data_IF_756654233154
#
_entry.id   IF_756654233154
#
_cell.length_a   1.000
_cell.length_b   1.000
_cell.length_c   1.000
_cell.angle_alpha   90.00
_cell.angle_beta   90.00
_cell.angle_gamma   90.00
#
_symmetry.space_group_name_H-M   'P 1'
#
loop_
_entity.id
_entity.type
_entity.pdbx_description
1 polymer ?
#
# COMPACT_ATOMS: atom_id res chain seq x y z
N UNK A 1 7.88 32.78 0.40
CA UNK A 1 7.00 32.22 -0.90
C UNK A 1 5.57 32.48 -0.18
N UNK A 2 4.69 33.04 -1.31
CA UNK A 2 3.48 33.03 -1.10
C UNK A 2 2.00 32.78 -1.97
N UNK A 3 1.41 32.41 -1.14
CA UNK A 3 0.23 31.51 -2.09
C UNK A 3 -0.08 32.29 -2.82
N UNK A 4 -0.95 31.94 -4.39
CA UNK A 4 -1.75 32.37 -4.56
C UNK A 4 -3.55 32.46 -3.78
N UNK A 5 -4.07 33.12 -4.10
CA UNK A 5 -5.94 32.76 -3.50
C UNK A 5 -6.42 31.51 -4.57
N UNK A 6 -6.76 30.30 -3.70
CA UNK A 6 -7.06 29.17 -4.30
C UNK A 6 -5.99 27.98 -4.59
N UNK A 7 -4.34 28.96 -4.55
CA UNK A 7 -3.69 28.10 -5.16
C UNK A 7 -3.43 26.61 -3.99
N UNK A 8 -3.34 25.45 -4.48
CA UNK A 8 -3.18 24.03 -3.40
C UNK A 8 -1.91 23.59 -3.86
N UNK A 9 -1.22 22.77 -2.67
CA UNK A 9 -0.12 22.10 -2.51
C UNK A 9 -0.48 20.25 -2.64
N UNK A 10 0.17 19.79 -3.46
CA UNK A 10 0.22 17.96 -2.79
C UNK A 10 0.33 17.85 -1.05
N UNK A 11 -0.14 17.19 -0.40
CA UNK A 11 0.40 16.88 0.77
C UNK A 11 0.31 15.75 1.29
N UNK A 12 0.01 14.48 0.52
CA UNK A 12 0.52 13.03 0.61
C UNK A 12 -0.26 12.48 -0.60
N UNK A 13 0.35 11.37 -1.00
CA UNK A 13 -0.15 10.47 -1.91
C UNK A 13 -0.56 9.01 -1.02
N UNK A 14 -1.73 8.76 -1.35
CA UNK A 14 -1.87 7.44 -0.71
C UNK A 14 -2.31 6.04 -1.86
N UNK A 15 -0.77 5.73 -2.02
CA UNK A 15 -1.16 4.37 -2.71
C UNK A 15 -1.88 3.30 -2.40
N UNK A 16 -2.90 2.42 -3.67
CA UNK A 16 -3.53 1.22 -2.96
C UNK A 16 -2.77 0.37 -3.77
N UNK A 17 -2.98 -0.73 -3.64
CA UNK A 17 -2.21 -2.20 -4.12
C UNK A 17 -3.18 -3.11 -4.29
N UNK A 18 -3.21 -4.23 -5.18
CA UNK A 18 -3.42 -5.39 -5.53
C UNK A 18 -2.92 -6.22 -3.96
N UNK A 19 -3.27 -7.44 -4.11
CA UNK A 19 -2.68 -8.50 -3.17
C UNK A 19 -1.82 -8.55 -3.87
N UNK A 20 -2.14 -9.13 -4.70
CA UNK A 20 -1.14 -9.48 -6.15
C UNK A 20 0.25 -8.61 -6.31
N UNK A 21 -0.26 -7.61 -6.70
CA UNK A 21 0.87 -6.72 -6.86
C UNK A 21 1.63 -5.91 -5.59
N UNK A 22 1.14 -6.15 -4.80
CA UNK A 22 2.12 -6.04 -3.19
C UNK A 22 2.62 -7.85 -2.93
N UNK A 23 2.35 -8.49 -3.24
CA UNK A 23 3.27 -9.64 -3.44
C UNK A 23 4.47 -10.09 -3.82
N UNK A 24 4.08 -9.28 -5.40
CA UNK A 24 5.22 -9.60 -5.92
C UNK A 24 6.04 -7.56 -5.70
N UNK A 25 6.00 -7.30 -5.25
CA UNK A 25 6.55 -5.96 -5.05
C UNK A 25 7.58 -6.34 -3.22
N UNK A 26 6.87 -7.22 -2.81
CA UNK A 26 7.51 -7.44 -1.60
C UNK A 26 8.66 -8.90 -1.66
N UNK A 27 8.12 -9.72 -2.65
CA UNK A 27 9.17 -10.67 -3.28
C UNK A 27 10.38 -10.23 -3.70
N UNK A 28 10.14 -9.02 -4.28
CA UNK A 28 11.40 -8.55 -4.72
C UNK A 28 12.17 -7.54 -3.48
N UNK A 29 11.96 -7.17 -2.73
CA UNK A 29 12.40 -6.87 -1.14
C UNK A 29 13.12 -8.34 -0.41
N UNK A 30 12.68 -9.43 -1.50
CA UNK A 30 13.02 -10.69 -0.73
C UNK A 30 12.07 -11.17 1.28
N UNK A 31 10.98 -10.61 0.55
CA UNK A 31 9.83 -11.77 1.56
C UNK A 31 8.97 -12.19 0.92
N UNK A 32 8.09 -13.33 1.41
CA UNK A 32 6.71 -13.63 1.06
C UNK A 32 5.45 -13.44 1.84
N UNK A 33 4.36 -13.59 1.23
CA UNK A 33 3.65 -13.18 2.05
C UNK A 33 2.68 -15.01 2.73
N UNK A 34 3.23 -15.41 4.45
CA UNK A 34 2.45 -15.90 4.33
C UNK A 34 1.14 -16.09 4.46
N UNK A 35 0.61 -15.09 5.24
CA UNK A 35 -0.98 -14.84 5.37
C UNK A 35 -1.56 -13.68 5.19
N UNK A 36 -2.70 -13.82 4.33
CA UNK A 36 -3.55 -12.66 4.00
C UNK A 36 -4.78 -12.51 5.33
N UNK A 37 -5.31 -11.39 5.85
CA UNK A 37 -7.20 -11.47 6.14
C UNK A 37 -7.43 -9.96 5.70
N UNK A 38 -8.28 -10.07 5.17
CA UNK A 38 -9.21 -9.10 4.66
C UNK A 38 -10.81 -8.88 5.50
N UNK A 39 -11.20 -7.83 5.66
CA UNK A 39 -12.83 -7.59 6.33
C UNK A 39 -13.25 -8.17 5.00
N UNK A 40 -14.95 -8.16 5.57
CA UNK A 40 -15.65 -9.32 4.65
C UNK A 40 -15.92 -8.04 3.78
N UNK A 41 -16.14 -7.49 2.98
CA UNK A 41 -16.03 -6.24 2.18
C UNK A 41 -14.69 -6.40 1.25
N UNK A 42 -13.99 -7.22 1.65
CA UNK A 42 -12.37 -7.00 0.58
C UNK A 42 -12.05 -5.86 0.32
N UNK A 43 -12.08 -4.77 1.29
CA UNK A 43 -11.46 -2.81 1.26
C UNK A 43 -10.54 -2.73 2.10
N UNK A 44 -9.70 -3.78 2.78
CA UNK A 44 -9.04 -3.56 3.62
C UNK A 44 -7.84 -4.65 3.77
N UNK A 45 -6.52 -5.32 3.65
CA UNK A 45 -5.74 -6.08 4.52
C UNK A 45 -4.95 -5.95 4.96
N UNK A 46 -4.98 -6.78 5.97
CA UNK A 46 -3.64 -7.15 6.81
C UNK A 46 -2.26 -8.39 5.99
N UNK A 47 -1.55 -8.64 6.09
CA UNK A 47 -0.28 -9.19 5.39
C UNK A 47 0.60 -9.27 6.54
N UNK A 48 0.86 -10.65 6.45
CA UNK A 48 1.78 -11.32 7.79
C UNK A 48 2.95 -12.03 6.54
N UNK A 49 3.91 -11.57 6.49
CA UNK A 49 5.06 -11.77 5.31
C UNK A 49 5.86 -11.99 6.10
N UNK A 50 6.87 -12.61 6.02
CA UNK A 50 7.97 -14.02 6.90
C UNK A 50 9.21 -14.07 5.48
N UNK A 51 10.53 -13.41 5.94
CA UNK A 51 11.62 -13.51 5.24
C UNK A 51 11.93 -15.42 5.05
N UNK A 52 12.46 -16.18 3.92
CA UNK A 52 13.05 -16.94 3.90
C UNK A 52 14.76 -16.98 5.10
#
# INVERSE_FOLDING_TARGET
>A
IAFAEGESIITEYSHKHTLDGFAEMILAAGFCVARVWTDPQQWFSVQYCVRD
#
